data_IF_723490449756
#
_entry.id   IF_723490449756
#
_cell.length_a   1.000
_cell.length_b   1.000
_cell.length_c   1.000
_cell.angle_alpha   90.00
_cell.angle_beta   90.00
_cell.angle_gamma   90.00
#
_symmetry.space_group_name_H-M   'P 1'
#
loop_
_entity.id
_entity.type
_entity.pdbx_description
1 polymer ?
#
# COMPACT_ATOMS: atom_id res chain seq x y z
N UNK A 1 40.04 -8.78 11.33
CA UNK A 1 39.47 -9.49 10.49
C UNK A 1 37.95 -9.72 10.79
N UNK A 2 37.49 -9.55 11.91
CA UNK A 2 36.05 -9.89 12.62
C UNK A 2 34.99 -8.87 11.90
N UNK A 3 35.21 -7.81 11.71
CA UNK A 3 34.06 -7.08 11.40
C UNK A 3 33.23 -7.47 9.98
N UNK A 4 34.45 -7.73 8.92
CA UNK A 4 33.90 -8.54 7.41
C UNK A 4 33.22 -9.41 7.41
N UNK A 5 33.30 -10.50 8.45
CA UNK A 5 32.02 -11.51 8.64
C UNK A 5 30.78 -10.93 9.00
N UNK A 6 30.58 -10.18 9.91
CA UNK A 6 29.48 -9.90 10.55
C UNK A 6 28.30 -9.21 9.51
N UNK A 7 29.34 -8.14 8.33
CA UNK A 7 28.15 -7.60 7.75
C UNK A 7 27.73 -8.48 6.36
N UNK A 8 28.75 -9.58 6.18
CA UNK A 8 28.09 -9.97 5.28
C UNK A 8 27.16 -11.18 5.59
N UNK A 9 26.72 -11.47 6.70
CA UNK A 9 25.89 -12.25 7.33
C UNK A 9 24.40 -11.74 7.33
N UNK A 10 24.51 -10.21 7.82
CA UNK A 10 23.23 -9.13 7.97
C UNK A 10 23.14 -8.88 6.77
N UNK A 11 23.30 -8.63 5.65
CA UNK A 11 23.09 -8.24 3.90
C UNK A 11 22.50 -9.54 3.79
N UNK A 12 22.76 -10.82 3.72
CA UNK A 12 22.28 -12.27 3.32
C UNK A 12 20.92 -12.60 3.91
N UNK A 13 20.50 -12.54 5.36
CA UNK A 13 19.44 -12.30 5.97
C UNK A 13 18.62 -11.41 5.39
N UNK A 14 19.00 -9.89 5.24
CA UNK A 14 18.22 -9.34 4.91
C UNK A 14 17.37 -9.42 3.14
N UNK A 15 18.20 -10.31 2.36
CA UNK A 15 18.06 -10.39 0.82
C UNK A 15 17.04 -11.81 1.03
N UNK A 16 17.24 -12.69 2.28
CA UNK A 16 16.10 -13.71 2.56
C UNK A 16 15.36 -13.07 2.84
N UNK A 17 14.78 -12.18 3.90
CA UNK A 17 13.83 -11.53 4.66
C UNK A 17 12.89 -11.11 3.06
N UNK A 18 13.41 -10.24 2.27
CA UNK A 18 12.98 -9.37 1.15
C UNK A 18 12.24 -10.82 0.01
N UNK A 19 12.82 -11.81 -0.40
CA UNK A 19 12.15 -12.78 -1.41
C UNK A 19 10.88 -13.48 -0.15
N UNK A 20 10.55 -13.61 1.00
CA UNK A 20 9.71 -14.65 1.74
C UNK A 20 8.81 -13.37 1.36
N UNK A 21 8.76 -12.02 1.71
CA UNK A 21 8.01 -11.05 1.73
C UNK A 21 7.32 -10.67 0.30
N UNK A 22 8.07 -10.85 -1.08
CA UNK A 22 7.70 -11.06 -2.24
C UNK A 22 6.91 -12.28 -2.44
N UNK A 23 7.19 -12.83 -1.91
CA UNK A 23 6.63 -14.69 -2.58
C UNK A 23 5.30 -14.73 -1.70
N UNK A 24 4.92 -13.74 -0.63
CA UNK A 24 3.98 -14.22 -0.20
C UNK A 24 2.90 -13.35 -0.90
N UNK A 25 2.98 -12.93 -1.87
CA UNK A 25 2.22 -11.49 -2.62
C UNK A 25 0.97 -12.64 -3.82
N UNK A 26 1.44 -13.73 -3.50
CA UNK A 26 1.15 -14.63 -5.27
C UNK A 26 0.15 -14.57 -4.30
N UNK A 27 -1.02 -14.98 -2.96
CA UNK A 27 -1.78 -15.39 -2.29
C UNK A 27 -3.13 -15.35 -2.53
N UNK A 28 -3.52 -13.96 -3.23
CA UNK A 28 -4.73 -13.59 -3.18
C UNK A 28 -5.82 -14.11 -4.74
N UNK A 29 -6.25 -15.42 -4.45
CA UNK A 29 -7.34 -15.95 -4.98
C UNK A 29 -8.70 -15.18 -5.25
N UNK A 30 -8.68 -14.14 -6.35
CA UNK A 30 -10.10 -13.84 -6.70
C UNK A 30 -10.83 -14.96 -7.35
N UNK A 31 -11.56 -15.56 -6.27
CA UNK A 31 -12.70 -16.45 -6.71
C UNK A 31 -13.98 -15.52 -7.73
N UNK A 32 -13.84 -16.41 -8.86
CA UNK A 32 -14.91 -15.77 -9.69
C UNK A 32 -16.06 -16.99 -9.54
N UNK A 33 -17.05 -16.31 -8.99
CA UNK A 33 -18.31 -16.58 -9.16
C UNK A 33 -19.12 -16.69 -10.25
N UNK A 34 -19.46 -17.31 -11.09
CA UNK A 34 -20.07 -17.22 -12.78
C UNK A 34 -21.24 -17.63 -12.27
N UNK A 35 -22.44 -16.58 -12.51
CA UNK A 35 -23.96 -16.85 -12.06
C UNK A 35 -24.20 -16.19 -13.36
N UNK A 36 -24.89 -17.33 -14.48
CA UNK A 36 -25.52 -17.20 -15.55
C UNK A 36 -26.94 -16.61 -15.21
N UNK A 37 -27.02 -15.33 -15.33
CA UNK A 37 -28.24 -14.71 -15.58
C UNK A 37 -28.22 -13.75 -17.45
N UNK A 38 -28.95 -14.32 -17.65
CA UNK A 38 -29.87 -14.02 -18.83
C UNK A 38 -30.24 -12.64 -18.87
N UNK A 39 -29.76 -11.41 -19.11
CA UNK A 39 -30.29 -10.26 -19.65
C UNK A 39 -30.49 -9.08 -20.64
N UNK A 40 -32.02 -8.68 -20.93
CA UNK A 40 -32.69 -8.18 -21.90
C UNK A 40 -32.11 -6.94 -21.80
N UNK A 41 -32.14 -6.42 -23.71
CA UNK A 41 -31.49 -5.57 -23.93
C UNK A 41 -32.47 -4.15 -23.89
N UNK A 42 -31.98 -3.57 -22.52
CA UNK A 42 -32.88 -2.41 -22.06
C UNK A 42 -32.12 -1.57 -22.37
N UNK A 43 -32.29 -0.25 -23.61
CA UNK A 43 -31.61 0.59 -23.83
C UNK A 43 -31.13 1.61 -22.29
N UNK A 44 -30.17 1.63 -22.00
CA UNK A 44 -29.89 2.66 -20.57
C UNK A 44 -29.10 3.74 -21.07
N UNK A 45 -29.31 4.45 -21.47
CA UNK A 45 -28.83 6.20 -21.36
C UNK A 45 -27.56 5.56 -21.06
N UNK A 46 -26.15 6.70 -22.42
CA UNK A 46 -24.83 6.75 -22.01
C UNK A 46 -24.76 7.74 -20.70
N UNK A 47 -24.76 7.15 -19.53
CA UNK A 47 -24.35 7.82 -18.56
C UNK A 47 -22.84 7.77 -18.74
N UNK A 48 -22.42 9.25 -19.10
CA UNK A 48 -20.35 8.89 -19.16
C UNK A 48 -19.81 8.06 -17.70
N UNK A 49 -18.96 7.65 -18.07
CA UNK A 49 -17.91 6.74 -17.10
C UNK A 49 -17.76 7.80 -16.08
N UNK A 50 -17.81 7.75 -14.93
CA UNK A 50 -17.55 8.28 -13.74
C UNK A 50 -15.77 8.58 -14.01
N UNK A 51 -15.68 9.94 -13.35
CA UNK A 51 -13.98 10.05 -13.21
C UNK A 51 -13.38 9.61 -12.01
N UNK A 52 -12.04 9.54 -12.68
CA UNK A 52 -11.11 8.88 -11.19
C UNK A 52 -11.58 9.83 -9.80
N UNK A 53 -11.22 10.79 -10.06
CA UNK A 53 -12.05 11.42 -8.64
C UNK A 53 -13.54 11.36 -7.95
N UNK A 54 -14.47 11.08 -9.22
CA UNK A 54 -15.78 10.47 -8.46
C UNK A 54 -15.98 9.50 -7.84
N UNK A 55 -15.41 8.62 -8.30
CA UNK A 55 -15.24 7.15 -7.70
C UNK A 55 -14.48 7.04 -6.15
N UNK A 56 -13.14 7.74 -6.77
CA UNK A 56 -12.38 7.56 -5.16
C UNK A 56 -13.31 8.66 -3.76
N UNK A 57 -14.28 9.75 -4.44
CA UNK A 57 -14.80 10.12 -3.30
C UNK A 57 -16.11 9.13 -3.22
N UNK A 58 -16.51 8.37 -4.05
CA UNK A 58 -17.69 7.52 -3.42
C UNK A 58 -17.25 6.17 -2.39
N UNK A 59 -15.72 5.41 -2.83
CA UNK A 59 -15.38 5.38 -1.74
C UNK A 59 -14.67 5.66 -0.28
N UNK A 60 -14.81 7.30 -0.52
CA UNK A 60 -14.30 7.60 1.14
C UNK A 60 -16.11 8.77 1.61
N UNK A 61 -16.76 8.18 0.77
CA UNK A 61 -18.18 8.73 1.31
C UNK A 61 -18.70 8.24 2.70
N UNK A 62 -18.53 7.49 3.49
CA UNK A 62 -18.73 6.73 4.28
C UNK A 62 -17.30 5.80 5.05
N UNK A 63 -16.37 6.16 5.04
CA UNK A 63 -15.08 5.68 5.65
C UNK A 63 -14.68 6.58 6.39
N UNK A 64 -14.48 5.63 7.81
CA UNK A 64 -13.79 6.09 9.14
C UNK A 64 -12.72 6.30 9.10
N UNK A 65 -11.86 7.47 9.45
CA UNK A 65 -10.47 7.03 9.40
C UNK A 65 -10.18 6.92 10.96
N UNK A 66 -10.91 6.84 11.89
CA UNK A 66 -10.31 6.54 13.43
C UNK A 66 -10.59 4.99 13.36
N UNK A 67 -10.99 4.68 12.50
CA UNK A 67 -11.26 3.01 13.14
C UNK A 67 -10.10 2.60 11.91
N UNK A 68 -9.47 1.11 12.96
CA UNK A 68 -8.70 0.55 12.21
C UNK A 68 -8.88 -0.22 10.34
N UNK A 69 -8.49 -0.89 9.90
CA UNK A 69 -8.36 -1.21 8.57
C UNK A 69 -9.52 -2.60 8.93
N UNK A 70 -9.20 -3.22 9.82
CA UNK A 70 -9.70 -4.68 10.31
C UNK A 70 -10.69 -4.29 11.45
N UNK A 71 -11.83 -5.05 11.54
CA UNK A 71 -12.27 -4.98 12.57
C UNK A 71 -12.19 -5.72 14.03
N UNK A 72 -10.80 -5.38 14.79
CA UNK A 72 -10.38 -6.06 15.68
C UNK A 72 -9.84 -7.95 15.19
N UNK A 73 -10.52 -8.44 14.22
CA UNK A 73 -10.57 -9.68 14.02
C UNK A 73 -8.67 -9.83 13.55
N UNK A 74 -8.00 -9.20 12.57
CA UNK A 74 -6.48 -9.67 12.20
C UNK A 74 -5.82 -8.24 12.70
N UNK A 75 -4.63 -8.43 13.10
CA UNK A 75 -3.78 -6.94 12.80
C UNK A 75 -3.34 -6.32 11.25
N UNK A 76 -3.29 -5.37 11.41
CA UNK A 76 -3.12 -4.73 9.92
C UNK A 76 -1.55 -4.41 9.89
N UNK A 77 -1.16 -5.87 8.99
CA UNK A 77 0.36 -5.70 8.62
C UNK A 77 1.10 -4.31 7.86
N UNK A 78 1.92 -3.68 8.42
CA UNK A 78 2.35 -2.20 7.93
C UNK A 78 3.55 -2.59 7.39
N UNK A 79 4.20 -2.95 5.31
CA UNK A 79 5.40 -2.56 5.01
C UNK A 79 5.82 -1.40 5.14
N UNK A 80 7.09 -1.18 6.08
CA UNK A 80 7.92 0.20 5.91
C UNK A 80 8.53 0.10 5.44
N UNK A 81 9.14 1.37 4.89
CA UNK A 81 10.45 1.14 3.77
C UNK A 81 10.94 2.70 3.93
N UNK A 82 12.50 2.55 4.96
CA UNK A 82 13.00 3.90 4.87
C UNK A 82 13.98 3.74 3.94
N UNK A 83 14.09 5.41 3.30
CA UNK A 83 14.99 5.31 2.79
C UNK A 83 15.79 6.77 2.91
N UNK A 84 17.25 6.89 3.23
CA UNK A 84 17.53 7.79 3.84
C UNK A 84 18.38 8.56 2.50
N UNK A 85 18.11 9.54 2.21
CA UNK A 85 18.84 10.71 1.47
C UNK A 85 19.89 11.36 1.86
N UNK A 86 19.99 11.79 3.35
CA UNK A 86 21.26 12.28 3.59
C UNK A 86 21.50 12.33 5.18
N UNK A 87 22.49 12.27 5.95
CA UNK A 87 22.03 12.91 6.96
C UNK A 87 22.84 14.24 7.06
N UNK A 88 21.84 15.03 7.79
CA UNK A 88 22.17 16.36 7.84
C UNK A 88 22.79 16.97 8.80
N UNK A 89 22.85 16.72 10.17
CA UNK A 89 23.58 17.40 11.11
C UNK A 89 23.85 16.06 12.05
N UNK A 90 25.23 16.17 12.91
CA UNK A 90 25.63 15.03 13.54
C UNK A 90 26.15 15.97 14.90
N UNK A 91 25.64 15.40 16.22
CA UNK A 91 26.49 16.67 17.56
C UNK A 91 26.69 15.52 18.23
N UNK A 92 27.97 15.01 18.36
CA UNK A 92 28.09 14.56 19.59
C UNK A 92 28.18 15.00 21.17
N UNK A 93 27.83 16.30 21.26
CA UNK A 93 27.90 16.84 22.63
C UNK A 93 26.59 16.90 22.77
N UNK A 94 25.70 17.06 22.20
CA UNK A 94 24.02 16.92 22.57
C UNK A 94 23.43 15.22 22.17
N UNK A 95 24.39 14.48 21.31
CA UNK A 95 23.95 13.24 21.42
C UNK A 95 22.73 13.14 20.07
N UNK A 96 22.61 14.13 19.83
CA UNK A 96 21.52 14.22 18.29
C UNK A 96 21.87 13.92 17.07
N UNK A 97 21.19 13.03 16.05
CA UNK A 97 21.59 13.39 14.30
C UNK A 97 19.97 13.71 13.59
N UNK A 98 20.45 14.47 13.01
CA UNK A 98 19.40 14.74 11.57
C UNK A 98 19.58 13.72 10.57
N UNK A 99 17.94 13.23 10.32
CA UNK A 99 17.91 12.72 8.62
C UNK A 99 17.35 13.51 7.62
N UNK A 100 17.36 12.97 6.85
CA UNK A 100 16.23 13.57 5.87
C UNK A 100 15.41 11.80 5.03
N UNK A 101 14.87 11.53 5.04
CA UNK A 101 14.24 10.30 4.94
C UNK A 101 13.34 10.37 4.04
N UNK A 102 12.51 9.53 2.74
CA UNK A 102 11.27 8.83 2.50
C UNK A 102 11.07 7.83 3.44
N UNK A 103 10.19 8.43 3.96
CA UNK A 103 9.18 7.03 4.79
C UNK A 103 8.14 6.50 3.84
N UNK A 104 8.65 5.52 3.32
CA UNK A 104 6.94 4.69 2.29
C UNK A 104 6.76 3.94 3.66
N UNK A 105 4.56 3.57 3.16
CA UNK A 105 4.58 2.66 3.82
C UNK A 105 3.28 2.01 3.11
N UNK A 106 2.79 0.92 3.21
CA UNK A 106 1.75 0.30 2.39
C UNK A 106 1.39 -0.48 3.43
N UNK A 107 0.09 -0.53 3.37
CA UNK A 107 -0.75 -1.73 3.73
C UNK A 107 -1.95 -2.05 3.05
N UNK A 108 -2.95 -3.17 3.45
CA UNK A 108 -4.03 -3.70 2.47
C UNK A 108 -5.28 -2.92 3.51
N UNK A 109 -6.28 -2.09 2.89
CA UNK A 109 -7.55 -2.06 3.71
C UNK A 109 -8.77 -2.72 2.90
N UNK A 110 -9.21 -3.38 3.41
CA UNK A 110 -10.36 -3.80 2.67
C UNK A 110 -11.60 -3.30 2.36
N UNK A 111 -11.69 -2.34 3.22
CA UNK A 111 -12.93 -1.07 3.09
C UNK A 111 -12.61 -0.26 1.87
N UNK A 112 -11.81 -0.17 1.32
CA UNK A 112 -11.10 0.81 0.46
C UNK A 112 -11.29 -0.13 -1.15
N UNK A 113 -12.09 -1.48 -0.84
CA UNK A 113 -11.81 -2.18 -2.03
C UNK A 113 -12.98 -1.70 -3.17
N UNK A 114 -12.18 -1.85 -4.75
CA UNK A 114 -13.33 -1.44 -5.42
C UNK A 114 -13.54 -2.24 -6.69
N UNK A 115 -14.29 -2.77 -7.69
CA UNK A 115 -14.51 -3.35 -8.67
C UNK A 115 -14.63 -3.00 -9.82
N UNK A 116 -13.49 -2.25 -10.05
CA UNK A 116 -13.76 -1.39 -11.45
C UNK A 116 -12.48 -2.07 -12.58
N UNK A 117 -13.36 -1.97 -14.09
CA UNK A 117 -11.67 -2.10 -14.85
C UNK A 117 -10.42 -1.59 -14.69
N UNK A 118 -10.41 -0.37 -13.82
CA UNK A 118 -9.15 0.15 -13.58
C UNK A 118 -8.14 -0.38 -12.43
N UNK A 119 -6.91 -0.57 -12.60
CA UNK A 119 -6.15 -1.34 -11.63
C UNK A 119 -6.01 -0.79 -10.78
N UNK A 120 -5.90 0.85 -10.88
CA UNK A 120 -4.82 1.25 -9.72
C UNK A 120 -6.11 2.94 -9.64
N UNK A 121 -6.45 3.59 -8.35
CA UNK A 121 -6.94 4.85 -8.05
C UNK A 121 -5.97 5.80 -7.51
N UNK A 122 -5.32 6.56 -7.89
CA UNK A 122 -4.41 7.52 -7.00
C UNK A 122 -4.79 9.00 -7.03
N UNK A 123 -4.52 9.30 -5.80
CA UNK A 123 -4.78 11.22 -5.40
C UNK A 123 -3.75 11.92 -5.88
N UNK A 124 -4.27 12.80 -6.96
CA UNK A 124 -2.98 13.33 -7.82
C UNK A 124 -3.02 14.76 -6.70
N UNK A 125 -1.50 15.03 -6.21
CA UNK A 125 -1.73 16.05 -5.30
C UNK A 125 -1.93 17.82 -6.41
N UNK A 126 -2.58 18.62 -6.08
CA UNK A 126 -2.42 19.75 -6.98
C UNK A 126 -1.08 20.28 -7.28
N UNK A 127 -0.52 20.49 -8.37
CA UNK A 127 0.39 21.25 -8.71
C UNK A 127 1.18 22.12 -7.84
N UNK A 128 1.95 22.49 -7.58
CA UNK A 128 2.24 23.00 -6.33
C UNK A 128 2.90 24.50 -7.00
#
# INVERSE_FOLDING_TARGET
MFVSRIILNQILLNTLAYSSICAYHEGYKYESESTNGHHNHSRHSRVGQPSQRDRLLDLLTDYDCDTPPHDNQEPTEIAVQMIIQAFSSISSVFMEYGIDVYLLQKWCDPRLMFNETQSSLYIQDPEV
#
